data_IF_377608351344
#
_entry.id   IF_377608351344
#
_cell.length_a   1.000
_cell.length_b   1.000
_cell.length_c   1.000
_cell.angle_alpha   90.00
_cell.angle_beta   90.00
_cell.angle_gamma   90.00
#
_symmetry.space_group_name_H-M   'P 1'
#
loop_
_entity.id
_entity.type
_entity.pdbx_description
1 polymer ?
#
# COMPACT_ATOMS: atom_id res chain seq x y z
N UNK A 1 15.48 -33.25 -11.48
CA UNK A 1 15.11 -31.23 -10.75
C UNK A 1 13.58 -31.73 -9.98
N UNK A 2 13.41 -30.79 -8.67
CA UNK A 2 12.53 -30.80 -8.55
C UNK A 2 12.05 -29.28 -8.50
N UNK A 3 10.98 -28.88 -8.56
CA UNK A 3 10.31 -27.72 -8.64
C UNK A 3 10.62 -26.89 -7.50
N UNK A 4 10.64 -25.80 -6.77
CA UNK A 4 11.02 -24.87 -5.87
C UNK A 4 9.14 -24.46 -5.15
N UNK A 5 8.95 -24.79 -4.26
CA UNK A 5 7.13 -24.66 -3.40
C UNK A 5 6.52 -23.16 -4.14
N UNK A 6 5.77 -23.27 -5.00
CA UNK A 6 5.33 -21.71 -5.54
C UNK A 6 4.00 -21.68 -6.23
N UNK A 7 3.50 -20.59 -7.11
CA UNK A 7 2.69 -20.53 -7.88
C UNK A 7 2.81 -20.94 -9.43
N UNK A 8 2.13 -21.95 -10.23
CA UNK A 8 2.20 -22.35 -11.46
C UNK A 8 1.68 -22.55 -12.32
N UNK A 9 1.33 -22.80 -13.97
CA UNK A 9 0.51 -22.80 -14.42
C UNK A 9 -0.23 -24.12 -14.06
N UNK A 10 -1.59 -24.24 -14.03
CA UNK A 10 -2.67 -25.19 -13.57
C UNK A 10 -2.52 -26.57 -14.98
N UNK A 11 -1.96 -27.43 -15.05
CA UNK A 11 -1.83 -28.25 -16.58
C UNK A 11 -3.32 -29.06 -16.19
N UNK A 12 -4.67 -28.63 -15.24
CA UNK A 12 -6.05 -29.38 -15.25
C UNK A 12 -6.55 -27.89 -15.88
N UNK A 13 -6.10 -26.93 -15.73
CA UNK A 13 -7.38 -25.71 -15.82
C UNK A 13 -6.31 -24.52 -16.61
N UNK A 14 -6.00 -24.10 -17.62
CA UNK A 14 -5.48 -23.50 -18.62
C UNK A 14 -5.94 -21.90 -18.11
N UNK A 15 -4.87 -21.18 -18.01
CA UNK A 15 -5.07 -19.93 -17.34
C UNK A 15 -5.37 -19.86 -15.90
N UNK A 16 -5.35 -20.24 -15.28
CA UNK A 16 -5.50 -20.51 -13.83
C UNK A 16 -3.87 -21.15 -13.30
N UNK A 17 -3.79 -20.66 -12.08
CA UNK A 17 -2.57 -21.35 -10.97
C UNK A 17 -2.81 -21.82 -9.82
N UNK A 18 -2.18 -22.81 -9.75
CA UNK A 18 -2.45 -23.92 -8.78
C UNK A 18 -0.98 -23.99 -7.98
N UNK A 19 -0.66 -24.42 -6.69
CA UNK A 19 -0.19 -23.77 -5.66
C UNK A 19 0.73 -25.38 -5.59
N UNK A 20 2.45 -25.30 -6.02
CA UNK A 20 3.09 -26.54 -6.18
C UNK A 20 4.35 -26.23 -4.47
N UNK A 21 3.70 -27.37 -3.17
CA UNK A 21 4.47 -27.45 -2.63
C UNK A 21 5.76 -27.61 -2.62
N UNK A 22 6.36 -28.05 -3.31
CA UNK A 22 8.53 -28.68 -4.10
C UNK A 22 7.85 -30.30 -3.73
N UNK A 23 6.84 -31.10 -3.82
CA UNK A 23 6.71 -32.44 -3.63
C UNK A 23 5.05 -33.03 -4.64
N UNK A 24 4.42 -31.92 -4.50
CA UNK A 24 3.11 -32.22 -5.18
C UNK A 24 1.87 -30.71 -5.54
N UNK A 25 1.24 -31.20 -6.40
CA UNK A 25 0.19 -30.15 -6.85
C UNK A 25 -0.75 -29.83 -5.50
N UNK A 26 -1.09 -28.75 -5.15
CA UNK A 26 -1.58 -28.53 -3.95
C UNK A 26 -3.60 -28.60 -4.81
N UNK A 27 -4.24 -28.13 -3.76
CA UNK A 27 -5.74 -28.01 -4.06
C UNK A 27 -5.86 -26.36 -4.03
N UNK A 28 -4.71 -25.69 -3.54
CA UNK A 28 -4.82 -23.96 -3.66
C UNK A 28 -4.73 -23.61 -5.04
N UNK A 29 -6.30 -22.89 -5.91
CA UNK A 29 -6.36 -22.30 -6.62
C UNK A 29 -6.20 -20.84 -6.83
N UNK A 30 -5.56 -19.77 -7.62
CA UNK A 30 -5.96 -18.57 -7.39
C UNK A 30 -6.26 -18.45 -9.08
N UNK A 31 -7.84 -17.52 -9.00
CA UNK A 31 -8.69 -17.43 -10.22
C UNK A 31 -7.76 -15.91 -10.70
N UNK A 32 -7.04 -15.61 -10.27
CA UNK A 32 -6.85 -13.83 -10.61
C UNK A 32 -5.07 -13.92 -11.13
N UNK A 33 -5.18 -14.40 -12.48
CA UNK A 33 -4.39 -13.61 -13.20
C UNK A 33 -5.13 -12.71 -14.03
N UNK A 34 -5.41 -11.43 -13.83
CA UNK A 34 -5.89 -10.26 -14.74
C UNK A 34 -5.21 -10.45 -15.50
N UNK A 35 -5.88 -10.68 -16.79
CA UNK A 35 -5.01 -10.85 -18.18
C UNK A 35 -5.15 -9.47 -18.57
N UNK A 36 -4.02 -8.85 -18.04
CA UNK A 36 -3.56 -7.65 -18.06
C UNK A 36 -2.56 -7.29 -19.36
N UNK A 37 -3.25 -6.96 -20.16
CA UNK A 37 -2.41 -6.97 -21.47
C UNK A 37 -1.11 -6.36 -20.88
N UNK A 38 0.19 -6.80 -21.15
CA UNK A 38 1.26 -6.37 -20.93
C UNK A 38 1.42 -4.48 -21.68
N UNK A 39 1.37 -3.58 -20.76
CA UNK A 39 1.47 -2.45 -20.43
C UNK A 39 1.92 -1.73 -22.24
N UNK A 40 0.95 -1.09 -23.45
CA UNK A 40 1.15 -1.53 -24.71
C UNK A 40 2.95 -1.13 -24.79
N UNK A 41 3.78 -0.50 -23.82
CA UNK A 41 4.89 0.30 -24.03
C UNK A 41 5.73 -0.95 -23.56
N UNK A 42 5.80 -1.88 -23.28
CA UNK A 42 6.22 -3.03 -23.17
C UNK A 42 7.21 -3.77 -24.50
N UNK A 43 8.19 -2.58 -24.74
CA UNK A 43 8.87 -3.53 -25.83
C UNK A 43 9.73 -4.60 -25.83
N UNK A 44 9.24 -5.39 -26.79
CA UNK A 44 9.71 -6.63 -26.15
C UNK A 44 11.16 -6.52 -27.26
N UNK A 45 12.07 -6.04 -27.24
CA UNK A 45 13.23 -6.29 -27.08
C UNK A 45 14.09 -5.62 -26.50
N UNK A 46 13.69 -4.78 -25.26
CA UNK A 46 14.34 -4.88 -24.30
C UNK A 46 14.59 -5.68 -23.38
N UNK A 47 16.14 -6.55 -23.00
CA UNK A 47 16.46 -7.32 -22.54
C UNK A 47 15.82 -7.19 -20.82
N UNK A 48 15.14 -7.70 -20.14
CA UNK A 48 14.74 -8.03 -18.31
C UNK A 48 15.84 -7.70 -18.31
N UNK A 49 16.08 -6.19 -17.28
CA UNK A 49 17.08 -6.20 -16.22
C UNK A 49 16.43 -7.01 -15.17
N UNK A 50 17.32 -8.22 -15.03
CA UNK A 50 17.22 -9.28 -13.86
C UNK A 50 17.70 -8.03 -12.36
N UNK A 51 17.12 -7.47 -11.69
CA UNK A 51 17.56 -6.93 -10.42
C UNK A 51 17.61 -7.93 -9.48
N UNK A 52 19.26 -7.88 -9.54
CA UNK A 52 19.57 -8.67 -8.03
C UNK A 52 19.05 -8.69 -7.05
N UNK A 53 18.35 -9.84 -6.35
CA UNK A 53 17.77 -10.03 -5.36
C UNK A 53 18.33 -9.92 -4.25
N UNK A 54 20.00 -9.73 -4.00
CA UNK A 54 20.52 -10.38 -2.99
C UNK A 54 20.14 -9.37 -1.65
N UNK A 55 19.70 -10.04 -0.57
CA UNK A 55 19.20 -9.43 0.74
C UNK A 55 20.11 -8.56 1.23
N UNK A 56 20.07 -7.47 1.91
CA UNK A 56 21.12 -6.45 2.07
C UNK A 56 21.43 -7.00 3.60
N UNK A 57 22.77 -7.64 4.05
CA UNK A 57 23.28 -8.50 4.82
C UNK A 57 23.56 -7.57 6.12
N UNK A 58 22.51 -7.19 6.99
CA UNK A 58 22.61 -5.99 8.18
C UNK A 58 23.50 -6.68 9.09
N UNK A 59 24.53 -5.94 9.22
CA UNK A 59 25.71 -6.13 10.03
C UNK A 59 25.04 -5.69 11.71
N UNK A 60 25.47 -6.89 12.33
CA UNK A 60 24.57 -6.90 14.09
C UNK A 60 25.21 -5.89 14.90
N UNK A 61 24.68 -4.94 15.24
CA UNK A 61 25.45 -4.21 16.95
C UNK A 61 24.47 -4.42 17.61
N UNK A 62 24.50 -4.98 18.47
CA UNK A 62 23.61 -5.63 19.85
C UNK A 62 24.27 -4.34 20.89
N UNK A 63 23.39 -2.87 21.20
CA UNK A 63 24.15 -1.88 22.36
C UNK A 63 23.04 -2.22 23.30
N UNK A 64 22.78 -2.47 24.25
CA UNK A 64 22.00 -2.90 25.64
C UNK A 64 22.28 -0.73 26.01
N UNK A 65 20.87 -0.95 26.30
CA UNK A 65 20.84 0.98 27.40
C UNK A 65 19.83 0.75 28.17
N UNK A 66 19.92 0.28 29.35
CA UNK A 66 19.34 -0.10 30.93
C UNK A 66 18.21 1.29 30.95
N UNK A 67 17.03 0.97 31.85
CA UNK A 67 16.42 1.26 32.62
C UNK A 67 16.91 2.70 34.00
N UNK A 68 16.45 3.49 34.15
CA UNK A 68 16.41 3.56 35.10
C UNK A 68 15.97 5.47 35.28
N UNK A 69 14.27 5.85 35.72
CA UNK A 69 14.03 7.14 36.14
C UNK A 69 12.89 7.20 36.62
N UNK A 70 12.03 7.09 37.73
CA UNK A 70 10.91 7.19 38.37
C UNK A 70 10.97 8.29 39.24
N UNK A 71 9.59 8.66 39.62
CA UNK A 71 9.14 10.13 40.00
C UNK A 71 9.17 10.95 39.18
N UNK A 72 7.83 12.25 38.93
CA UNK A 72 6.82 12.24 39.91
C UNK A 72 6.88 13.24 40.34
N UNK A 73 6.12 14.35 39.57
CA UNK A 73 4.81 15.47 39.94
C UNK A 73 3.78 16.10 39.25
N UNK A 74 2.93 15.62 39.79
CA UNK A 74 1.33 16.13 39.86
C UNK A 74 1.31 17.21 40.75
N UNK A 75 1.12 18.61 40.13
CA UNK A 75 0.04 19.71 40.70
C UNK A 75 0.48 20.89 40.43
N UNK A 76 -0.40 22.01 40.18
CA UNK A 76 -1.46 22.04 40.00
C UNK A 76 -1.53 23.62 39.29
N UNK A 77 -2.86 24.28 38.73
CA UNK A 77 -3.19 25.43 38.69
C UNK A 77 -2.31 26.84 37.39
N UNK A 78 -2.99 26.80 36.31
CA UNK A 78 -3.23 28.27 36.40
C UNK A 78 -2.73 29.41 36.31
N UNK A 79 -2.40 30.03 34.99
CA UNK A 79 -2.32 31.60 34.71
C UNK A 79 -0.99 32.56 35.11
N UNK A 80 -0.32 33.04 33.95
CA UNK A 80 0.75 33.64 34.30
C UNK A 80 1.50 33.99 33.06
N UNK A 81 1.74 34.44 32.02
CA UNK A 81 2.24 34.67 30.94
C UNK A 81 3.79 35.51 31.79
N UNK A 82 4.85 34.83 31.44
CA UNK A 82 5.91 36.34 32.04
C UNK A 82 7.15 35.05 31.24
N UNK A 83 7.95 36.02 30.53
CA UNK A 83 9.23 35.65 29.53
C UNK A 83 10.66 34.92 30.10
N UNK A 84 11.44 34.33 29.70
CA UNK A 84 12.44 34.29 29.54
C UNK A 84 13.20 33.17 28.71
N UNK A 85 12.93 34.00 27.67
CA UNK A 85 13.67 33.68 26.10
C UNK A 85 15.42 34.54 26.33
N UNK A 86 16.27 33.28 26.99
CA UNK A 86 17.51 33.98 27.26
C UNK A 86 18.73 32.68 27.35
N UNK A 87 18.93 31.44 26.61
CA UNK A 87 20.31 30.86 26.91
C UNK A 87 20.12 29.82 25.07
N UNK A 88 20.71 30.34 24.10
CA UNK A 88 20.91 29.79 23.22
C UNK A 88 22.02 30.37 22.47
N UNK A 89 23.00 31.02 23.08
CA UNK A 89 24.27 31.51 22.02
C UNK A 89 25.51 30.28 22.13
N UNK A 90 25.88 30.31 20.67
CA UNK A 90 26.89 29.87 20.52
C UNK A 90 26.98 28.07 20.79
N UNK A 91 27.23 27.51 19.42
CA UNK A 91 27.52 26.69 18.97
C UNK A 91 28.22 26.98 17.24
N UNK A 92 28.70 27.93 17.14
CA UNK A 92 29.51 28.49 16.05
C UNK A 92 29.76 26.75 15.04
N UNK A 93 28.92 26.17 15.09
CA UNK A 93 29.88 25.26 13.36
C UNK A 93 29.56 26.24 11.96
N UNK A 94 30.97 26.42 11.56
CA UNK A 94 31.20 26.45 10.64
C UNK A 94 30.09 26.12 9.52
N UNK A 95 29.78 26.96 8.62
CA UNK A 95 29.21 26.79 7.44
C UNK A 95 29.41 25.60 6.60
N UNK A 96 29.33 24.51 6.72
CA UNK A 96 28.77 23.66 5.74
C UNK A 96 27.69 23.48 5.21
N UNK A 97 27.31 23.76 4.07
CA UNK A 97 26.47 24.16 3.10
C UNK A 97 25.55 22.58 3.62
N UNK A 98 24.19 23.03 3.99
CA UNK A 98 23.39 22.21 4.10
C UNK A 98 23.11 21.57 2.86
N UNK A 99 24.05 20.58 2.34
CA UNK A 99 23.43 19.84 1.35
C UNK A 99 22.20 19.05 1.51
N UNK A 100 21.00 19.53 1.57
CA UNK A 100 19.90 18.91 1.10
C UNK A 100 19.77 17.29 0.76
N UNK A 101 19.46 15.93 2.05
CA UNK A 101 19.95 14.81 1.60
C UNK A 101 19.26 14.60 -0.61
N UNK A 102 19.45 14.40 -1.21
CA UNK A 102 19.50 14.13 -2.71
C UNK A 102 18.09 13.84 -2.71
N UNK A 103 16.75 14.84 -3.04
CA UNK A 103 15.54 14.79 -3.06
C UNK A 103 15.54 13.56 -4.29
N UNK A 104 15.20 12.47 -3.32
CA UNK A 104 14.84 11.27 -4.34
C UNK A 104 13.74 10.99 -4.79
N UNK A 105 13.84 12.09 -5.76
CA UNK A 105 12.95 12.04 -7.27
C UNK A 105 12.39 10.69 -7.42
N UNK A 106 12.79 9.56 -7.28
CA UNK A 106 12.27 8.27 -7.51
C UNK A 106 11.25 8.30 -7.88
N UNK A 107 10.40 7.79 -8.84
CA UNK A 107 9.59 7.80 -9.94
C UNK A 107 8.44 6.82 -8.45
N UNK A 108 7.38 7.12 -8.29
CA UNK A 108 6.02 6.51 -7.67
C UNK A 108 6.17 5.28 -8.01
N UNK A 109 6.12 3.91 -6.91
CA UNK A 109 6.15 2.94 -7.38
C UNK A 109 4.47 2.50 -8.27
N UNK A 110 3.50 2.87 -7.70
CA UNK A 110 2.13 3.16 -8.58
C UNK A 110 1.68 4.25 -9.07
N UNK A 111 1.05 3.82 -10.07
CA UNK A 111 0.20 5.12 -10.56
C UNK A 111 -0.29 5.76 -9.48
N UNK A 112 -0.73 7.61 -10.03
CA UNK A 112 -1.22 8.04 -9.39
C UNK A 112 -2.93 7.11 -9.60
N UNK A 113 -3.81 7.44 -8.57
CA UNK A 113 -5.77 6.82 -8.81
C UNK A 113 -6.10 8.37 -8.15
N UNK A 114 -7.13 8.27 -9.06
CA UNK A 114 -8.38 9.06 -8.43
C UNK A 114 -9.65 8.30 -8.52
N UNK A 115 -10.36 9.39 -7.36
CA UNK A 115 -11.47 8.28 -6.90
C UNK A 115 -12.58 8.20 -7.28
N UNK A 116 -12.74 8.54 -8.95
CA UNK A 116 -13.36 8.30 -10.18
C UNK A 116 -12.47 6.34 -11.12
N UNK A 117 -11.82 6.38 -10.66
CA UNK A 117 -10.58 5.51 -11.06
C UNK A 117 -11.16 4.26 -10.32
N UNK A 118 -11.27 4.83 -8.93
CA UNK A 118 -11.78 3.45 -7.72
C UNK A 118 -12.88 3.42 -8.01
N UNK A 119 -13.78 4.33 -7.90
CA UNK A 119 -15.14 3.91 -8.71
C UNK A 119 -15.36 2.90 -9.33
N UNK A 120 -14.74 3.21 -10.66
CA UNK A 120 -15.04 2.78 -11.54
C UNK A 120 -14.79 1.02 -11.66
N UNK A 121 -13.23 0.76 -10.98
CA UNK A 121 -12.76 -0.46 -10.68
C UNK A 121 -14.12 -1.07 -9.83
N UNK A 122 -14.42 -0.84 -8.47
CA UNK A 122 -15.39 -0.90 -8.18
C UNK A 122 -16.56 -1.66 -8.08
N UNK A 123 -17.57 -0.75 -9.18
CA UNK A 123 -18.57 -1.02 -10.39
C UNK A 123 -18.11 -2.33 -10.76
N UNK A 124 -16.99 -2.72 -11.97
CA UNK A 124 -16.85 -2.86 -12.47
C UNK A 124 -16.78 -4.68 -12.20
N UNK A 125 -15.62 -4.69 -10.76
CA UNK A 125 -15.42 -6.08 -9.58
C UNK A 125 -17.20 -6.10 -9.40
N UNK A 126 -17.78 -5.35 -8.45
CA UNK A 126 -18.82 -5.87 -8.11
C UNK A 126 -20.08 -6.77 -8.87
N UNK A 127 -20.00 -6.11 -10.81
CA UNK A 127 -20.79 -6.30 -11.21
C UNK A 127 -20.30 -7.82 -12.19
N UNK A 128 -18.95 -8.15 -11.82
CA UNK A 128 -18.37 -9.39 -12.47
C UNK A 128 -18.56 -10.54 -11.65
N UNK A 129 -18.57 -10.12 -10.09
CA UNK A 129 -18.56 -11.00 -9.30
C UNK A 129 -20.04 -11.55 -8.54
N UNK A 130 -20.85 -10.37 -9.26
CA UNK A 130 -21.92 -10.19 -8.25
C UNK A 130 -22.44 -9.94 -6.83
N UNK A 131 -21.45 -9.24 -6.54
CA UNK A 131 -20.74 -9.24 -4.69
C UNK A 131 -21.63 -8.25 -3.85
N UNK A 132 -22.24 -6.75 -4.66
CA UNK A 132 -22.59 -5.77 -4.90
C UNK A 132 -23.83 -5.11 -5.25
N UNK A 133 -25.08 -5.57 -5.12
CA UNK A 133 -26.14 -4.58 -5.86
C UNK A 133 -26.58 -3.02 -6.24
N UNK A 134 -24.86 -2.80 -6.26
CA UNK A 134 -24.80 -1.15 -6.78
C UNK A 134 -25.01 -0.62 -8.27
N UNK A 135 -26.17 -0.55 -8.83
CA UNK A 135 -26.87 -0.27 -9.82
C UNK A 135 -26.21 1.44 -10.35
N UNK A 136 -26.20 2.17 -9.81
CA UNK A 136 -25.24 3.88 -9.86
C UNK A 136 -24.65 3.82 -9.03
N UNK A 137 -23.45 5.07 -9.13
CA UNK A 137 -22.65 5.96 -8.07
C UNK A 137 -22.81 7.25 -7.95
N UNK A 138 -22.94 8.22 -7.34
CA UNK A 138 -22.32 9.66 -7.25
C UNK A 138 -20.99 9.69 -7.28
N UNK A 139 -20.97 11.34 -7.51
CA UNK A 139 -19.36 11.53 -7.65
C UNK A 139 -18.99 11.29 -6.60
N UNK A 140 -17.35 10.41 -6.63
CA UNK A 140 -16.88 9.95 -5.29
C UNK A 140 -15.94 11.03 -4.62
N UNK A 141 -15.83 11.00 -3.81
CA UNK A 141 -14.61 11.79 -2.71
C UNK A 141 -14.10 11.27 -1.58
N UNK A 142 -12.85 11.84 -1.74
CA UNK A 142 -11.55 10.89 -1.06
C UNK A 142 -12.13 11.40 0.25
N UNK A 143 -11.99 10.00 1.35
CA UNK A 143 -11.76 10.28 2.63
C UNK A 143 -10.64 9.61 3.12
N UNK A 144 -9.30 8.85 2.31
CA UNK A 144 -8.23 8.85 2.83
C UNK A 144 -7.13 8.97 1.32
N UNK A 145 -5.74 9.64 1.23
CA UNK A 145 -4.88 9.57 0.70
C UNK A 145 -3.73 9.57 0.86
N UNK A 146 -3.16 8.74 0.64
CA UNK A 146 -2.28 8.36 0.73
C UNK A 146 -1.11 8.61 -0.22
N UNK A 147 -1.06 8.76 -1.46
CA UNK A 147 -0.47 8.83 -2.64
C UNK A 147 0.61 10.00 -2.73
N UNK A 148 1.63 9.96 -3.25
CA UNK A 148 2.19 9.41 -3.88
C UNK A 148 3.28 7.96 -2.91
N UNK A 149 2.61 6.65 -3.04
CA UNK A 149 3.69 5.81 -2.49
C UNK A 149 5.24 5.51 -3.67
N UNK A 150 5.91 5.67 -1.77
CA UNK A 150 7.21 5.90 -2.74
C UNK A 150 7.65 4.46 -2.44
N UNK A 151 7.76 3.50 -1.47
CA UNK A 151 7.82 2.42 -1.05
C UNK A 151 6.53 1.45 -0.46
N UNK A 152 6.93 0.07 -1.23
CA UNK A 152 5.87 -1.17 -0.59
C UNK A 152 5.96 -1.45 0.76
N UNK A 153 4.90 -1.78 1.22
CA UNK A 153 4.96 -2.20 2.39
C UNK A 153 5.73 -3.43 2.40
N UNK A 154 6.55 -3.66 3.52
CA UNK A 154 7.25 -4.63 4.62
C UNK A 154 6.54 -5.92 4.89
N UNK A 155 6.37 -6.94 4.27
CA UNK A 155 5.62 -7.97 4.92
C UNK A 155 4.24 -8.24 4.18
N UNK A 156 3.46 -8.83 4.75
CA UNK A 156 2.20 -9.45 4.26
C UNK A 156 0.97 -8.51 4.63
N UNK A 157 1.28 -7.57 5.34
CA UNK A 157 0.20 -6.23 5.60
C UNK A 157 -0.15 -5.29 4.33
N UNK A 158 -1.44 -5.57 4.17
CA UNK A 158 -1.83 -4.48 3.06
C UNK A 158 -1.53 -2.50 4.22
N UNK A 159 -1.16 -2.34 2.86
CA UNK A 159 -1.29 -0.89 2.58
C UNK A 159 -2.56 -0.35 2.32
N UNK A 160 -3.68 0.89 3.08
CA UNK A 160 -4.17 1.74 2.68
C UNK A 160 -3.85 2.99 1.40
N UNK A 161 -4.25 2.40 -0.13
CA UNK A 161 -3.54 3.43 -0.96
C UNK A 161 -4.59 4.79 -0.98
N UNK A 162 -5.71 4.52 -0.62
CA UNK A 162 -6.92 5.51 -0.91
C UNK A 162 -8.15 4.86 -1.02
N UNK A 163 -8.82 5.71 0.17
CA UNK A 163 -9.94 5.73 0.87
C UNK A 163 -10.97 6.46 -0.12
N UNK A 164 -12.46 6.32 -0.66
CA UNK A 164 -12.91 7.43 -1.40
C UNK A 164 -14.78 6.61 -0.88
N UNK A 165 -15.52 7.56 -0.60
CA UNK A 165 -16.91 7.49 -0.84
C UNK A 165 -17.77 7.84 -1.45
N UNK A 166 -19.07 7.05 -1.83
CA UNK A 166 -20.14 8.03 -2.66
C UNK A 166 -21.38 7.39 -2.13
N UNK A 167 -22.32 7.96 -2.83
CA UNK A 167 -23.46 8.00 -2.43
C UNK A 167 -23.80 6.45 -3.56
N UNK A 168 -24.67 5.55 -3.42
CA UNK A 168 -24.87 4.45 -4.25
C UNK A 168 -25.76 3.89 -4.28
N UNK A 169 -27.13 3.87 -5.60
CA UNK A 169 -28.52 3.62 -6.06
C UNK A 169 -28.19 2.08 -5.88
N UNK A 170 -29.37 1.07 -5.06
CA UNK A 170 -29.09 -0.55 -5.07
C UNK A 170 -29.69 -0.89 -5.82
N UNK A 171 -29.86 -2.24 -6.46
CA UNK A 171 -30.92 -2.99 -7.54
C UNK A 171 -32.50 -2.85 -6.45
N UNK A 172 -32.35 -3.20 -5.36
CA UNK A 172 -33.79 -2.90 -5.16
C UNK A 172 -34.19 -1.55 -4.83
N UNK A 173 -33.40 -0.65 -5.20
CA UNK A 173 -33.76 0.91 -5.10
C UNK A 173 -33.51 1.75 -3.80
N UNK A 174 -33.10 0.83 -2.53
CA UNK A 174 -32.18 1.79 -1.71
C UNK A 174 -31.02 2.50 -1.85
N UNK A 175 -30.83 3.74 -1.16
CA UNK A 175 -29.95 4.76 -1.77
C UNK A 175 -28.79 4.46 -0.39
N UNK A 176 -27.47 4.28 -0.46
CA UNK A 176 -26.62 4.66 0.10
C UNK A 176 -25.69 4.57 0.58
N UNK A 177 -24.53 4.78 1.76
CA UNK A 177 -23.42 5.88 0.98
C UNK A 177 -22.41 4.16 1.28
N UNK A 178 -21.31 3.80 0.16
CA UNK A 178 -20.32 2.98 0.23
C UNK A 178 -18.89 3.74 0.25
N UNK A 179 -18.11 2.76 1.02
CA UNK A 179 -17.21 3.36 1.14
C UNK A 179 -15.96 2.58 0.89
N UNK A 180 -15.15 2.64 -0.31
CA UNK A 180 -14.42 2.08 -1.23
C UNK A 180 -12.69 2.43 -0.86
N UNK A 181 -12.03 1.36 -0.66
CA UNK A 181 -10.67 1.13 -0.38
C UNK A 181 -10.16 0.22 -1.17
N UNK A 182 -8.79 1.13 -1.07
CA UNK A 182 -7.56 0.41 -2.65
C UNK A 182 -6.38 0.36 -1.86
N UNK A 183 -6.09 -0.95 -1.21
CA UNK A 183 -4.69 -1.26 -0.63
C UNK A 183 -3.97 -1.77 -1.43
N UNK A 184 -2.37 -2.09 -0.97
CA UNK A 184 -1.36 -2.77 -1.92
C UNK A 184 -0.83 -3.81 -0.92
N UNK A 185 -0.25 -4.85 -1.46
CA UNK A 185 0.41 -5.50 -0.48
C UNK A 185 1.94 -5.31 -1.15
N UNK A 186 2.59 -6.25 -0.57
CA UNK A 186 3.96 -6.16 -0.67
C UNK A 186 4.73 -6.96 -2.02
N UNK A 187 4.06 -7.50 -2.41
CA UNK A 187 3.77 -7.69 -3.89
C UNK A 187 3.68 -6.73 -4.99
N UNK A 188 2.74 -6.10 -4.55
CA UNK A 188 2.85 -4.63 -5.56
C UNK A 188 1.27 -5.08 -6.40
N UNK A 189 0.23 -6.03 -5.68
CA UNK A 189 -0.95 -6.69 -5.98
C UNK A 189 -1.98 -5.45 -5.34
N UNK A 190 -2.69 -4.84 -6.24
CA UNK A 190 -4.07 -4.04 -5.72
C UNK A 190 -5.34 -4.95 -5.35
N UNK A 191 -5.70 -4.21 -4.29
CA UNK A 191 -6.91 -4.86 -3.01
C UNK A 191 -7.61 -3.87 -3.12
N UNK A 192 -8.61 -3.80 -3.44
CA UNK A 192 -9.91 -3.30 -3.59
C UNK A 192 -11.36 -3.93 -2.51
N UNK A 193 -11.61 -3.18 -1.68
CA UNK A 193 -12.11 -3.85 -0.88
C UNK A 193 -13.41 -2.30 -0.58
N UNK A 194 -15.01 -2.87 -0.96
CA UNK A 194 -15.77 -1.95 -0.14
C UNK A 194 -16.59 -2.65 0.65
N UNK A 195 -17.71 -1.41 1.14
CA UNK A 195 -18.72 -1.59 2.44
C UNK A 195 -20.07 -0.50 2.35
N UNK A 196 -20.64 -0.84 2.47
CA UNK A 196 -21.96 0.13 3.17
C UNK A 196 -21.85 0.38 4.27
N UNK A 197 -22.05 1.94 4.54
CA UNK A 197 -21.70 2.82 5.77
C UNK A 197 -23.24 2.70 6.70
#
# INVERSE_FOLDING_TARGET
MTLAPGWYDDPGAPGKERWWDGHSWTRHVRHDVPDIPLAPWVDPSHPAVVVDATPPRRPGSLFLSIAAGVLGVALVTGIGASATLSALRATGVPGGEVVAPPSDDGAPVLPLYSCGDVAATTLRMARQHGDLPVVRLSEPTALADHQPIRSLPDGEELYLVLACVAEAEFSDGHVGEVEMSFAVDSAATIWVDYRER
#
